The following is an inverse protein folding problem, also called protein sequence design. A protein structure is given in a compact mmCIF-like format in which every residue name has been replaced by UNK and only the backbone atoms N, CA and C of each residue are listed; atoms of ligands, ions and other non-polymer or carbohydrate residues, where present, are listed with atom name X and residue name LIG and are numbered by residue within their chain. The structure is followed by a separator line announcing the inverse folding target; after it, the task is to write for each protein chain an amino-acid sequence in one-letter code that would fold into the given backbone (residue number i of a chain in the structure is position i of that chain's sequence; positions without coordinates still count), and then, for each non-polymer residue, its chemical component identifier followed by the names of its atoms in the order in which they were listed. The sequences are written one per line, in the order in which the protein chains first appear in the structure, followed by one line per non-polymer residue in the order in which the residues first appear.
data_IF_275734291571
#
_entry.id   IF_275734291571
#
_cell.length_a   1.000
_cell.length_b   1.000
_cell.length_c   1.000
_cell.angle_alpha   90.00
_cell.angle_beta   90.00
_cell.angle_gamma   90.00
#
_symmetry.space_group_name_H-M   'P 1'
#
loop_
_entity.id
_entity.type
_entity.pdbx_description
1 polymer ?
#
# COMPACT_ATOMS: atom_id res chain seq x y z
N UNK A 1 9.24 -49.76 13.28
CA UNK A 1 10.55 -50.10 13.40
C UNK A 1 11.36 -50.26 14.71
N UNK A 2 11.96 -51.34 15.26
CA UNK A 2 12.86 -51.48 16.13
C UNK A 2 13.89 -52.50 16.38
N UNK A 3 14.42 -52.39 17.36
CA UNK A 3 15.99 -53.18 17.26
C UNK A 3 15.93 -53.57 18.59
N UNK A 4 16.59 -54.95 18.53
CA UNK A 4 16.83 -55.32 20.26
C UNK A 4 18.33 -55.18 20.78
N UNK A 5 18.11 -54.22 21.87
CA UNK A 5 19.51 -54.17 22.66
C UNK A 5 19.54 -54.89 23.80
N UNK A 6 18.45 -55.93 24.17
CA UNK A 6 18.86 -56.89 25.22
C UNK A 6 18.79 -58.03 25.01
N UNK A 7 19.19 -58.86 24.23
CA UNK A 7 18.71 -60.32 23.89
C UNK A 7 18.17 -61.11 24.81
N UNK A 8 18.59 -60.37 25.67
CA UNK A 8 18.27 -61.65 27.11
C UNK A 8 16.98 -61.82 27.70
N UNK A 9 16.35 -60.31 27.75
CA UNK A 9 15.51 -59.49 28.63
C UNK A 9 14.35 -60.00 26.91
N UNK A 10 14.42 -59.90 25.91
CA UNK A 10 13.60 -60.02 25.06
C UNK A 10 13.05 -61.84 24.72
N UNK A 11 14.26 -62.44 25.04
CA UNK A 11 13.90 -64.15 24.61
C UNK A 11 13.32 -65.05 26.07
N UNK A 12 13.46 -64.11 26.94
CA UNK A 12 12.95 -64.93 28.46
C UNK A 12 12.29 -64.81 29.48
N UNK A 13 11.62 -63.44 28.95
CA UNK A 13 11.36 -62.30 29.77
C UNK A 13 10.08 -62.49 29.53
N UNK A 14 9.21 -62.62 28.18
CA UNK A 14 7.33 -63.53 28.00
C UNK A 14 7.67 -64.35 26.89
N UNK A 15 6.72 -65.27 26.69
CA UNK A 15 6.28 -66.04 26.10
C UNK A 15 6.68 -65.44 24.43
N UNK A 16 5.92 -64.08 24.32
CA UNK A 16 5.65 -63.79 22.78
C UNK A 16 6.23 -61.92 22.91
N UNK A 17 7.33 -61.59 23.01
CA UNK A 17 7.99 -60.16 23.43
C UNK A 17 6.95 -59.44 21.64
N UNK A 18 7.10 -59.40 20.56
CA UNK A 18 6.00 -59.13 19.67
C UNK A 18 5.08 -58.88 20.29
N UNK A 19 4.08 -60.12 20.66
CA UNK A 19 3.11 -59.83 20.88
C UNK A 19 2.37 -58.47 21.87
N UNK A 20 3.60 -58.77 23.11
CA UNK A 20 3.71 -57.21 23.82
C UNK A 20 3.67 -56.44 23.33
N UNK A 21 4.80 -55.98 22.46
CA UNK A 21 5.01 -54.80 22.24
C UNK A 21 3.78 -54.67 20.93
N UNK A 22 3.21 -55.09 20.08
CA UNK A 22 2.10 -54.52 19.32
C UNK A 22 0.69 -54.53 20.37
N UNK A 23 0.69 -55.32 21.19
CA UNK A 23 -0.35 -55.09 22.40
C UNK A 23 -0.27 -53.53 22.73
N UNK A 24 0.93 -53.18 23.82
CA UNK A 24 1.40 -52.16 24.07
C UNK A 24 1.48 -51.01 23.34
N UNK A 25 1.77 -50.93 21.50
CA UNK A 25 1.64 -49.99 20.61
C UNK A 25 0.01 -49.84 20.52
N UNK A 26 -0.55 -51.02 20.30
CA UNK A 26 -2.02 -50.41 20.53
C UNK A 26 -2.61 -49.67 20.94
N UNK A 27 -2.73 -50.28 22.41
CA UNK A 27 -3.28 -49.49 23.21
C UNK A 27 -2.79 -47.99 23.56
N UNK A 28 -1.40 -47.54 23.41
CA UNK A 28 -1.13 -46.45 23.33
C UNK A 28 -1.87 -45.84 22.44
N UNK A 29 -1.81 -46.26 21.12
CA UNK A 29 -2.32 -45.73 19.85
C UNK A 29 -3.96 -45.30 20.04
N UNK A 30 -4.75 -46.38 20.60
CA UNK A 30 -6.46 -45.99 20.97
C UNK A 30 -6.41 -45.17 21.89
N UNK A 31 -5.67 -44.87 22.63
CA UNK A 31 -5.69 -43.82 23.82
C UNK A 31 -5.62 -42.41 23.04
N UNK A 32 -4.25 -42.30 22.26
CA UNK A 32 -4.08 -40.80 21.97
C UNK A 32 -5.34 -40.73 21.48
N UNK A 33 -5.14 -41.13 20.41
CA UNK A 33 -6.94 -41.23 19.33
C UNK A 33 -8.20 -41.07 20.05
N UNK A 34 -8.14 -41.32 21.18
CA UNK A 34 -9.37 -40.93 21.90
C UNK A 34 -9.43 -39.61 22.71
N UNK A 35 -8.26 -39.05 23.04
CA UNK A 35 -7.98 -38.10 23.89
C UNK A 35 -8.17 -36.65 22.73
N UNK A 36 -8.01 -36.98 21.21
CA UNK A 36 -8.02 -36.07 20.44
C UNK A 36 -9.10 -35.87 19.17
N UNK A 37 -9.72 -34.76 18.73
CA UNK A 37 -9.93 -34.59 17.76
C UNK A 37 -9.62 -35.37 16.47
N UNK A 38 -10.12 -35.87 15.64
CA UNK A 38 -9.76 -36.71 14.34
C UNK A 38 -9.00 -35.43 13.30
N UNK A 39 -9.41 -34.27 13.60
CA UNK A 39 -8.73 -32.83 12.50
C UNK A 39 -7.65 -33.03 12.86
N UNK A 40 -7.21 -32.96 14.78
CA UNK A 40 -5.68 -33.00 14.79
C UNK A 40 -4.71 -33.84 14.09
N UNK A 41 -5.20 -35.54 13.57
CA UNK A 41 -4.42 -36.30 13.38
C UNK A 41 -4.52 -36.12 11.75
N UNK A 42 -5.53 -35.35 11.41
CA UNK A 42 -5.55 -35.31 9.37
C UNK A 42 -4.79 -33.52 9.50
N UNK A 43 -4.62 -33.22 10.39
CA UNK A 43 -3.71 -31.89 9.79
C UNK A 43 -1.83 -32.03 10.08
N UNK A 44 -1.62 -30.86 10.37
CA UNK A 44 0.21 -30.70 10.45
C UNK A 44 0.64 -31.50 11.90
N UNK A 45 -0.24 -31.58 12.77
CA UNK A 45 0.11 -32.40 14.25
C UNK A 45 0.79 -33.16 13.58
N UNK A 46 0.62 -34.23 13.06
CA UNK A 46 0.97 -36.02 13.26
C UNK A 46 2.82 -36.21 13.28
N UNK A 47 3.54 -35.16 13.14
CA UNK A 47 4.79 -35.18 13.37
C UNK A 47 4.90 -35.39 14.81
N UNK A 48 4.39 -34.22 15.91
CA UNK A 48 4.29 -33.99 16.47
C UNK A 48 3.34 -35.16 18.03
N UNK A 49 2.70 -35.46 16.95
CA UNK A 49 1.73 -36.85 17.94
C UNK A 49 2.62 -38.22 18.02
N UNK A 50 3.35 -38.54 16.59
CA UNK A 50 4.15 -39.67 16.23
C UNK A 50 5.69 -39.85 17.47
N UNK A 51 6.09 -38.03 17.32
CA UNK A 51 6.74 -38.50 18.62
C UNK A 51 6.55 -38.40 20.33
N UNK A 52 5.38 -38.06 20.43
CA UNK A 52 4.52 -38.32 21.62
C UNK A 52 4.38 -40.27 21.74
N UNK A 53 3.79 -40.46 20.82
CA UNK A 53 3.55 -42.15 21.16
C UNK A 53 4.94 -42.73 20.91
N UNK A 54 6.26 -42.16 20.63
CA UNK A 54 7.08 -42.55 20.19
C UNK A 54 7.95 -42.64 21.54
N UNK A 55 7.69 -41.88 22.00
CA UNK A 55 8.50 -41.36 23.82
C UNK A 55 7.84 -42.51 24.91
N UNK A 56 6.31 -42.26 24.60
CA UNK A 56 5.27 -42.69 25.52
C UNK A 56 5.77 -44.44 25.45
N UNK A 57 6.19 -45.37 24.11
CA UNK A 57 5.71 -46.27 23.73
C UNK A 57 7.34 -47.19 24.09
N UNK A 58 8.45 -46.06 23.97
CA UNK A 58 9.71 -46.50 24.32
C UNK A 58 9.31 -46.60 25.81
N UNK A 59 9.20 -45.43 27.06
CA UNK A 59 9.27 -45.55 28.43
C UNK A 59 8.13 -46.71 28.65
N UNK A 60 6.88 -47.10 27.99
CA UNK A 60 7.08 -48.29 28.14
C UNK A 60 7.24 -49.53 28.14
N UNK A 61 7.95 -49.86 27.20
CA UNK A 61 9.23 -50.84 26.78
C UNK A 61 10.01 -50.72 27.45
N UNK A 62 10.63 -50.28 28.22
CA UNK A 62 12.07 -50.26 29.39
C UNK A 62 11.17 -50.61 30.41
N UNK A 63 9.93 -49.92 31.12
CA UNK A 63 9.11 -50.43 32.37
C UNK A 63 8.59 -51.85 32.02
N UNK A 64 8.33 -52.59 31.35
CA UNK A 64 8.03 -53.75 30.97
C UNK A 64 9.26 -54.24 30.64
N UNK A 65 10.38 -53.83 30.41
CA UNK A 65 11.91 -54.55 30.34
C UNK A 65 12.14 -55.50 29.26
N UNK A 66 11.48 -55.09 28.20
CA UNK A 66 11.08 -55.88 26.74
C UNK A 66 12.57 -55.98 26.49
N UNK A 67 13.51 -54.98 26.30
CA UNK A 67 15.10 -55.08 25.93
C UNK A 67 15.13 -54.46 24.77
N UNK A 68 14.11 -54.08 24.12
CA UNK A 68 14.06 -53.37 22.77
C UNK A 68 14.10 -51.43 22.62
N UNK A 69 14.52 -51.15 21.81
CA UNK A 69 14.90 -49.82 21.27
C UNK A 69 13.81 -49.69 20.08
N UNK A 70 12.91 -48.56 20.31
CA UNK A 70 11.95 -48.22 18.90
C UNK A 70 12.61 -47.28 18.08
N UNK A 71 12.99 -47.52 17.01
CA UNK A 71 13.59 -47.00 16.23
C UNK A 71 13.18 -45.98 15.31
N UNK A 72 11.95 -46.08 14.84
CA UNK A 72 11.10 -45.16 13.94
C UNK A 72 9.42 -45.59 14.06
N UNK A 73 8.34 -44.71 14.27
CA UNK A 73 7.31 -44.76 13.87
C UNK A 73 6.66 -44.45 13.01
N UNK A 74 6.14 -44.48 12.16
CA UNK A 74 5.33 -44.05 10.92
C UNK A 74 3.85 -43.78 11.30
N UNK A 75 2.96 -43.09 11.49
CA UNK A 75 1.74 -42.62 11.18
C UNK A 75 1.33 -42.90 10.14
N UNK A 76 1.02 -44.37 9.36
CA UNK A 76 0.20 -44.03 8.14
C UNK A 76 -1.16 -43.01 8.07
N UNK A 77 -1.30 -42.87 6.78
CA UNK A 77 -2.79 -42.31 6.73
C UNK A 77 -3.58 -42.36 7.48
N UNK A 78 -4.83 -41.65 8.20
CA UNK A 78 -5.81 -42.03 8.31
C UNK A 78 -6.84 -42.04 7.33
N UNK A 79 -7.63 -42.62 7.15
CA UNK A 79 -9.01 -42.93 6.63
C UNK A 79 -9.94 -43.04 7.45
N UNK A 80 -11.60 -41.83 7.17
CA UNK A 80 -12.39 -42.22 7.60
C UNK A 80 -12.68 -43.62 7.21
N UNK A 81 -13.92 -44.75 8.01
CA UNK A 81 -14.54 -45.69 7.27
C UNK A 81 -15.84 -45.26 6.54
N UNK A 82 -15.66 -46.09 5.57
CA UNK A 82 -16.66 -45.77 3.84
C UNK A 82 -18.02 -44.81 4.38
N UNK A 83 -18.56 -45.72 5.32
CA UNK A 83 -19.40 -45.45 5.71
C UNK A 83 -20.32 -44.25 6.32
N UNK A 84 -19.01 -43.60 6.21
CA UNK A 84 -19.33 -41.84 7.43
C UNK A 84 -18.26 -41.30 6.58
N UNK A 85 -17.63 -41.30 5.22
CA UNK A 85 -16.92 -40.43 4.77
C UNK A 85 -17.27 -39.57 3.77
N UNK A 86 -18.82 -39.32 3.60
CA UNK A 86 -19.66 -38.22 3.02
C UNK A 86 -19.86 -37.42 3.78
N UNK A 87 -20.08 -37.59 5.28
CA UNK A 87 -20.52 -37.14 5.93
C UNK A 87 -19.49 -36.56 7.05
N UNK A 88 -18.51 -36.86 6.87
CA UNK A 88 -16.88 -36.08 7.27
C UNK A 88 -16.30 -34.85 6.56
N UNK A 89 -16.49 -35.40 4.51
CA UNK A 89 -16.45 -34.72 4.11
C UNK A 89 -17.18 -33.79 3.84
N UNK A 90 -18.54 -33.21 3.97
CA UNK A 90 -19.66 -32.47 4.54
C UNK A 90 -19.08 -31.78 5.91
N UNK A 91 -18.57 -31.88 6.72
CA UNK A 91 -18.53 -31.00 8.03
C UNK A 91 -17.66 -30.30 7.29
N UNK A 92 -16.30 -30.89 6.77
CA UNK A 92 -14.93 -30.23 6.18
C UNK A 92 -15.22 -29.13 5.50
N UNK A 93 -15.80 -29.66 4.58
CA UNK A 93 -16.51 -28.44 3.28
C UNK A 93 -16.88 -27.38 3.82
N UNK A 94 -17.89 -27.57 5.06
CA UNK A 94 -18.76 -26.59 5.99
C UNK A 94 -18.02 -25.78 6.59
N UNK A 95 -16.60 -26.26 6.88
CA UNK A 95 -15.85 -25.85 8.34
C UNK A 95 -14.93 -24.60 6.87
N UNK A 96 -14.68 -25.17 5.72
CA UNK A 96 -13.76 -24.62 4.85
C UNK A 96 -14.97 -23.21 4.13
N UNK A 97 -16.08 -23.39 3.87
CA UNK A 97 -16.73 -22.38 3.70
C UNK A 97 -17.07 -21.32 4.54
N UNK A 98 -17.45 -21.48 5.96
CA UNK A 98 -17.59 -21.04 7.21
C UNK A 98 -16.11 -19.98 6.92
N UNK A 99 -14.75 -20.54 6.94
CA UNK A 99 -13.29 -19.73 6.94
C UNK A 99 -13.51 -18.90 5.99
N UNK A 100 -13.67 -19.32 4.05
CA UNK A 100 -13.93 -18.60 3.45
C UNK A 100 -14.67 -17.47 3.10
N UNK A 101 -15.84 -18.02 3.87
CA UNK A 101 -17.03 -16.39 4.22
C UNK A 101 -16.54 -15.10 5.40
N UNK A 102 -15.66 -15.58 6.09
CA UNK A 102 -15.15 -14.88 7.20
C UNK A 102 -14.15 -14.08 6.83
N UNK A 103 -13.38 -14.74 5.60
CA UNK A 103 -11.88 -14.15 4.82
C UNK A 103 -12.50 -13.06 4.49
N UNK A 104 -13.97 -13.23 3.96
CA UNK A 104 -14.37 -12.52 2.83
C UNK A 104 -14.54 -11.23 3.26
N UNK A 105 -15.67 -11.23 4.57
CA UNK A 105 -16.09 -10.34 5.42
C UNK A 105 -15.25 -9.23 5.55
N UNK A 106 -14.01 -9.93 6.09
CA UNK A 106 -12.26 -9.13 7.22
C UNK A 106 -12.22 -8.12 5.39
N UNK A 107 -11.96 -8.91 4.36
CA UNK A 107 -11.27 -8.59 2.86
C UNK A 107 -12.21 -7.15 2.66
N UNK A 108 -13.65 -7.79 2.30
CA UNK A 108 -14.62 -6.58 2.57
C UNK A 108 -14.28 -5.10 3.09
N UNK A 109 -14.28 -5.55 4.54
CA UNK A 109 -14.27 -4.83 5.50
C UNK A 109 -12.80 -3.50 5.60
N UNK A 110 -11.53 -4.28 4.65
CA UNK A 110 -10.84 -4.15 4.95
C UNK A 110 -10.55 -3.20 3.48
N UNK A 111 -10.95 -3.41 2.58
CA UNK A 111 -11.16 -2.46 1.32
C UNK A 111 -12.15 -1.47 1.27
N UNK A 112 -13.23 -1.41 1.93
CA UNK A 112 -14.17 -0.25 2.29
C UNK A 112 -13.82 0.52 2.62
N UNK A 113 -13.36 0.30 4.39
CA UNK A 113 -13.27 1.32 5.38
C UNK A 113 -11.73 2.09 4.87
N UNK A 114 -10.76 1.99 4.53
CA UNK A 114 -9.94 2.65 4.23
C UNK A 114 -10.13 3.64 3.02
N UNK A 115 -10.70 2.93 2.04
CA UNK A 115 -11.59 3.98 0.83
C UNK A 115 -12.44 5.09 1.06
N UNK A 116 -13.75 4.64 2.24
CA UNK A 116 -14.36 5.93 2.95
C UNK A 116 -13.53 6.75 3.59
N UNK A 117 -12.25 6.50 4.44
CA UNK A 117 -11.65 7.15 5.20
C UNK A 117 -10.63 8.26 3.69
N UNK A 118 -10.40 7.45 2.88
CA UNK A 118 -9.84 8.14 2.03
C UNK A 118 -10.21 9.26 1.36
N UNK A 119 -11.32 8.86 0.61
CA UNK A 119 -12.62 10.04 0.36
C UNK A 119 -13.08 10.89 1.02
N UNK A 120 -13.38 10.86 2.41
CA UNK A 120 -13.51 11.70 3.21
C UNK A 120 -12.52 12.76 3.94
N UNK A 121 -11.13 11.87 4.07
CA UNK A 121 -9.96 12.61 3.59
C UNK A 121 -9.66 14.02 2.65
N UNK A 122 -9.86 12.90 1.54
CA UNK A 122 -9.73 14.48 0.09
C UNK A 122 -10.71 14.99 0.24
N UNK A 123 -12.26 14.72 0.22
CA UNK A 123 -13.06 15.97 0.60
C UNK A 123 -13.06 17.01 1.34
N UNK A 124 -12.23 16.88 2.74
CA UNK A 124 -11.64 17.52 3.68
C UNK A 124 -10.84 18.58 3.19
N UNK A 125 -9.57 18.29 2.90
CA UNK A 125 -8.62 18.44 1.85
C UNK A 125 -8.50 19.36 0.34
N UNK A 126 -10.00 18.93 0.08
CA UNK A 126 -10.01 19.96 -1.05
C UNK A 126 -11.06 20.90 -1.09
N UNK A 127 -12.21 21.19 0.38
CA UNK A 127 -12.40 22.28 0.57
C UNK A 127 -11.46 23.49 1.51
N UNK A 128 -10.29 22.77 2.01
CA UNK A 128 -9.27 23.40 2.70
C UNK A 128 -8.41 24.00 1.57
N UNK A 129 -8.31 23.71 0.00
CA UNK A 129 -7.17 24.16 -0.80
C UNK A 129 -8.45 24.91 -1.32
N UNK A 130 -9.89 24.75 -1.37
CA UNK A 130 -10.54 26.24 -2.17
C UNK A 130 -10.85 27.06 -1.48
N UNK A 131 -10.72 26.61 -0.01
CA UNK A 131 -10.66 28.09 1.34
C UNK A 131 -9.38 28.71 0.74
N UNK A 132 -8.39 28.32 1.07
CA UNK A 132 -6.89 29.08 1.21
C UNK A 132 -7.06 29.87 -0.77
N UNK A 133 -7.18 28.87 -1.71
CA UNK A 133 -6.99 29.52 -3.06
C UNK A 133 -8.13 30.64 -3.10
N UNK A 134 -9.17 30.96 -2.30
CA UNK A 134 -9.89 31.96 -2.56
C UNK A 134 -9.20 33.05 -1.57
N UNK A 135 -9.07 32.66 -0.66
CA UNK A 135 -8.20 33.82 0.57
C UNK A 135 -7.28 34.59 -0.66
N UNK A 136 -6.31 33.38 -0.87
CA UNK A 136 -5.14 34.17 -1.62
C UNK A 136 -5.70 35.07 -3.29
N UNK A 137 -6.55 34.22 -3.79
CA UNK A 137 -7.02 35.04 -4.75
C UNK A 137 -7.89 36.43 -4.53
N UNK A 138 -8.46 36.66 -3.42
CA UNK A 138 -9.26 37.94 -3.18
C UNK A 138 -7.85 39.05 -2.41
N UNK A 139 -6.97 38.20 -1.54
CA UNK A 139 -5.81 39.03 -1.24
C UNK A 139 -4.86 39.71 -2.73
N UNK A 140 -4.92 38.74 -3.60
CA UNK A 140 -4.09 39.18 -4.66
C UNK A 140 -5.13 40.08 -5.41
N UNK A 141 -6.28 40.01 -5.87
CA UNK A 141 -7.54 40.93 -6.14
C UNK A 141 -7.11 42.70 -5.64
N UNK A 142 -7.00 42.17 -4.11
CA UNK A 142 -7.03 43.28 -3.27
C UNK A 142 -5.96 44.36 -3.28
N UNK A 143 -4.43 43.57 -3.34
CA UNK A 143 -3.17 43.62 -3.57
C UNK A 143 -3.13 44.80 -5.34
N UNK A 144 -3.56 43.83 -5.96
CA UNK A 144 -3.90 44.63 -7.91
C UNK A 144 -4.78 46.05 -7.19
N UNK A 145 -5.61 46.13 -7.02
CA UNK A 145 -6.42 47.35 -6.96
C UNK A 145 -5.32 48.49 -6.30
N UNK A 146 -4.92 47.77 -4.99
CA UNK A 146 -4.23 49.16 -4.55
C UNK A 146 -3.13 49.67 -5.17
N UNK A 147 -2.33 48.58 -5.83
CA UNK A 147 -1.22 49.09 -7.01
C UNK A 147 -1.60 49.74 -8.31
N UNK A 148 -2.76 49.52 -8.59
CA UNK A 148 -3.36 50.50 -9.51
C UNK A 148 -4.09 52.06 -9.18
N UNK A 149 -4.40 51.82 -8.03
CA UNK A 149 -4.89 52.97 -7.28
C UNK A 149 -3.34 53.97 -7.22
N UNK A 150 -2.89 53.94 -6.30
CA UNK A 150 -1.19 54.42 -6.33
C UNK A 150 -0.88 55.17 -7.82
N UNK A 151 -0.52 54.40 -9.05
CA UNK A 151 -0.23 54.27 -10.03
C UNK A 151 -1.39 55.34 -10.63
N UNK A 152 -2.68 55.63 -10.38
CA UNK A 152 -3.48 56.65 -10.84
C UNK A 152 -3.70 57.90 -10.16
N UNK A 153 -3.13 57.82 -9.08
CA UNK A 153 -2.33 59.17 -8.29
C UNK A 153 -1.40 59.75 -8.13
N UNK A 154 0.09 58.95 -9.13
CA UNK A 154 0.90 59.74 -9.93
C UNK A 154 0.16 60.30 -10.92
N UNK A 155 1.18 61.81 -11.66
CA UNK A 155 0.82 62.41 -12.59
C UNK A 155 -0.30 61.99 -13.47
N UNK A 156 -1.82 62.66 -13.49
CA UNK A 156 -2.36 61.50 -14.51
C UNK A 156 -2.36 61.46 -15.98
N UNK A 157 -1.40 62.41 -15.98
CA UNK A 157 -1.08 62.49 -17.95
C UNK A 157 -0.29 61.41 -18.46
N UNK A 158 0.53 61.09 -17.57
CA UNK A 158 1.36 59.58 -17.49
C UNK A 158 0.60 58.48 -17.64
N UNK A 159 -0.19 58.35 -16.33
CA UNK A 159 -1.27 57.21 -16.42
C UNK A 159 -1.89 57.17 -17.49
N UNK A 160 -2.69 58.23 -18.09
CA UNK A 160 -3.77 58.01 -19.28
C UNK A 160 -3.20 57.77 -20.65
N UNK A 161 -1.55 58.29 -20.46
CA UNK A 161 -0.72 58.40 -21.69
C UNK A 161 -0.22 56.80 -21.44
N UNK A 162 -0.07 55.99 -20.54
CA UNK A 162 0.35 54.70 -20.84
C UNK A 162 -1.16 53.40 -21.03
N UNK A 163 -1.64 53.72 -20.47
CA UNK A 163 -3.46 53.04 -20.79
C UNK A 163 -4.22 53.14 -22.11
N UNK A 164 -3.76 54.13 -22.74
CA UNK A 164 -3.81 54.98 -24.27
C UNK A 164 -3.15 53.66 -24.84
N UNK A 165 -1.98 53.71 -24.90
CA UNK A 165 -0.86 52.73 -25.41
C UNK A 165 -0.76 51.65 -25.24
N UNK A 166 -1.29 50.88 -24.38
CA UNK A 166 -1.56 49.41 -24.02
C UNK A 166 -2.50 49.19 -24.27
N UNK A 167 -4.01 49.97 -24.28
CA UNK A 167 -5.01 49.46 -25.29
C UNK A 167 -4.60 49.52 -26.95
N UNK A 168 -4.10 50.96 -27.43
CA UNK A 168 -3.25 50.40 -28.68
C UNK A 168 -2.51 49.39 -29.02
N UNK A 169 -1.60 48.97 -28.21
CA UNK A 169 -1.02 47.78 -28.21
C UNK A 169 -1.75 46.81 -28.45
N UNK A 170 -2.66 46.09 -27.47
CA UNK A 170 -3.27 45.14 -27.14
C UNK A 170 -4.20 45.19 -28.57
N UNK A 171 -4.72 46.37 -29.20
CA UNK A 171 -5.62 46.03 -30.89
C UNK A 171 -4.89 46.17 -31.80
N UNK A 172 -3.39 46.23 -32.07
CA UNK A 172 -2.69 46.19 -32.28
C UNK A 172 -1.71 44.61 -32.73
N UNK A 173 -1.53 44.13 -32.00
CA UNK A 173 -1.34 42.84 -31.72
C UNK A 173 -1.80 41.59 -32.49
N UNK A 174 -0.84 41.60 -33.75
CA UNK A 174 -0.55 40.46 -34.62
C UNK A 174 -1.43 41.59 -36.29
N UNK A 175 -1.33 42.90 -36.03
CA UNK A 175 -1.78 43.49 -37.25
C UNK A 175 -0.02 44.45 -37.72
N UNK A 176 0.17 44.50 -38.96
CA UNK A 176 1.42 45.28 -39.15
C UNK A 176 1.10 46.73 -39.30
N UNK A 177 1.75 47.25 -38.36
CA UNK A 177 2.07 48.55 -37.97
C UNK A 177 2.80 49.32 -39.37
N UNK A 178 2.24 50.64 -39.61
CA UNK A 178 2.97 51.21 -40.88
C UNK A 178 3.18 52.59 -40.40
N UNK A 179 4.30 53.05 -39.53
CA UNK A 179 3.63 54.83 -39.84
C UNK A 179 4.21 55.65 -40.36
N UNK A 180 3.39 56.38 -40.80
CA UNK A 180 3.86 57.41 -42.41
C UNK A 180 3.91 58.94 -41.41
N UNK A 181 5.03 58.92 -40.76
CA UNK A 181 5.43 61.01 -41.03
C UNK A 181 5.82 61.37 -42.22
N UNK A 182 4.81 62.31 -42.11
CA UNK A 182 5.10 63.43 -43.06
C UNK A 182 5.23 64.50 -42.70
N UNK A 183 6.55 65.14 -42.41
CA UNK A 183 6.96 66.17 -42.22
C UNK A 183 6.76 67.25 -43.74
N UNK A 184 5.82 68.36 -43.51
CA UNK A 184 5.75 69.31 -44.74
C UNK A 184 7.15 69.16 -45.74
N UNK A 185 7.11 68.90 -46.73
CA UNK A 185 8.51 69.58 -47.66
C UNK A 185 9.73 69.00 -47.44
N UNK A 186 9.41 67.69 -47.60
CA UNK A 186 11.29 66.96 -48.42
C UNK A 186 11.30 65.15 -48.31
N UNK A 187 11.34 65.13 -49.68
CA UNK A 187 11.65 63.25 -49.28
C UNK A 187 12.23 62.04 -48.88
N UNK A 188 12.12 62.16 -47.44
CA UNK A 188 12.32 61.06 -47.24
C UNK A 188 11.41 60.22 -46.39
N UNK A 189 10.91 59.36 -47.15
CA UNK A 189 9.63 58.19 -46.17
C UNK A 189 10.71 57.56 -45.66
N UNK A 190 10.90 57.79 -44.33
CA UNK A 190 11.21 56.47 -43.22
C UNK A 190 9.85 55.73 -43.20
N UNK A 191 10.94 54.11 -43.86
CA UNK A 191 9.91 52.89 -43.77
C UNK A 191 10.81 52.67 -42.06
N UNK A 192 10.26 52.75 -40.80
CA UNK A 192 10.13 52.08 -39.67
C UNK A 192 9.55 51.04 -39.40
N UNK A 193 9.73 49.74 -39.93
CA UNK A 193 9.41 48.56 -39.86
C UNK A 193 9.36 48.34 -38.41
N UNK A 194 8.49 47.54 -37.62
CA UNK A 194 8.07 47.79 -36.11
C UNK A 194 8.20 46.29 -36.04
N UNK A 195 8.27 45.20 -36.53
CA UNK A 195 8.69 43.34 -36.60
C UNK A 195 8.74 43.52 -35.59
N UNK A 196 10.18 44.25 -34.95
CA UNK A 196 10.78 43.59 -33.85
C UNK A 196 10.01 44.49 -32.44
N UNK A 197 9.35 44.49 -31.68
CA UNK A 197 8.97 44.50 -30.52
C UNK A 197 8.93 46.50 -30.07
N UNK A 198 8.38 47.36 -30.43
CA UNK A 198 8.54 48.39 -30.65
C UNK A 198 8.59 49.03 -28.74
N UNK A 199 8.51 48.31 -27.88
CA UNK A 199 8.68 49.21 -26.90
C UNK A 199 9.80 48.48 -25.47
N UNK A 200 10.47 47.83 -25.83
CA UNK A 200 11.03 47.19 -24.94
C UNK A 200 11.94 48.26 -24.36
N UNK A 201 12.38 49.21 -25.97
CA UNK A 201 13.95 49.69 -25.43
C UNK A 201 13.47 51.21 -25.00
N UNK A 202 12.00 52.05 -24.75
CA UNK A 202 11.23 53.15 -24.22
C UNK A 202 11.77 52.54 -22.78
N UNK A 203 11.25 51.93 -22.17
CA UNK A 203 11.04 51.24 -20.89
C UNK A 203 12.73 50.37 -20.00
N UNK A 204 13.18 49.63 -21.01
CA UNK A 204 14.62 49.51 -20.31
C UNK A 204 16.08 50.64 -20.57
N UNK A 205 15.43 51.95 -20.60
CA UNK A 205 16.62 52.52 -19.80
C UNK A 205 16.99 52.61 -18.43
N UNK A 206 17.43 51.54 -17.87
CA UNK A 206 18.26 51.41 -17.13
C UNK A 206 17.80 52.21 -15.77
N UNK A 207 17.47 51.35 -14.67
CA UNK A 207 17.27 52.28 -13.42
C UNK A 207 19.14 52.67 -13.32
N UNK A 208 18.94 54.26 -12.92
CA UNK A 208 19.90 54.78 -12.34
C UNK A 208 20.52 53.85 -11.37
N UNK A 209 21.69 53.55 -11.43
CA UNK A 209 23.17 52.74 -10.43
C UNK A 209 22.80 53.81 -9.41
N UNK A 210 22.68 53.56 -8.64
CA UNK A 210 23.37 54.26 -7.38
C UNK A 210 24.57 54.77 -7.45
N UNK A 211 24.85 55.86 -7.60
CA UNK A 211 26.21 56.38 -7.27
C UNK A 211 26.52 56.68 -5.93
N UNK A 212 28.09 55.47 -6.13
CA UNK A 212 28.61 54.71 -5.03
C UNK A 212 28.98 56.03 -4.08
N UNK A 213 28.58 56.38 -2.41
CA UNK A 213 28.89 57.15 -1.73
C UNK A 213 29.59 55.84 -1.03
N UNK A 214 30.54 55.40 -1.08
CA UNK A 214 31.39 54.90 -0.08
C UNK A 214 32.99 55.41 0.02
N UNK A 215 33.64 56.06 1.61
CA UNK A 215 33.26 55.05 2.70
C UNK A 215 32.54 55.87 3.89
#
# INVERSE_FOLDING_TARGET
EFSITNALDYAYRYANPNQVLRDTAYRILTRELSSRDIGEWLSSHRTEIADIIHRELQAECDRLALGVKIDFIGLQGLHPPIQVADAFQSVVGALEEKEAAILEARAYTNRILPLATADATARVSLAEAYRERRTKLSEAEVAQFHNRKRAADTPPDVYRARLAMEALHAGLIGNRLVLLATPSASSEVLWLNLEDDPFTSVFEMVPLEPEGINP
#
